data_IF_958961386265
#
_entry.id   IF_958961386265
#
_cell.length_a   1.000
_cell.length_b   1.000
_cell.length_c   1.000
_cell.angle_alpha   90.00
_cell.angle_beta   90.00
_cell.angle_gamma   90.00
#
_symmetry.space_group_name_H-M   'P 1'
#
loop_
_entity.id
_entity.type
_entity.pdbx_description
1 polymer ?
#
# COMPACT_ATOMS: atom_id res chain seq x y z
N UNK A 1 6.77 32.91 -4.79
CA UNK A 1 7.36 31.41 -5.14
C UNK A 1 6.41 30.73 -5.12
N UNK A 2 6.41 29.88 -6.39
CA UNK A 2 5.41 28.37 -6.26
C UNK A 2 6.55 27.75 -5.51
N UNK A 3 6.23 26.82 -4.64
CA UNK A 3 7.18 26.26 -4.04
C UNK A 3 6.64 24.85 -5.24
N UNK A 4 7.59 24.16 -5.75
CA UNK A 4 7.18 23.58 -6.64
C UNK A 4 6.42 21.97 -6.14
N UNK A 5 5.38 22.12 -5.66
CA UNK A 5 5.03 20.48 -5.04
C UNK A 5 5.89 19.38 -6.20
N UNK A 6 6.13 18.59 -5.36
CA UNK A 6 6.39 17.00 -5.90
C UNK A 6 5.05 16.58 -6.48
N UNK A 7 5.39 16.53 -7.85
CA UNK A 7 4.13 16.52 -8.31
C UNK A 7 3.60 14.97 -7.80
N UNK A 8 4.39 13.53 -7.56
CA UNK A 8 3.95 12.66 -7.15
C UNK A 8 3.68 12.62 -5.88
N UNK A 9 4.24 13.69 -4.58
CA UNK A 9 3.45 13.95 -3.09
C UNK A 9 1.83 14.13 -3.58
N UNK A 10 1.91 15.38 -4.51
CA UNK A 10 0.41 15.70 -4.49
C UNK A 10 -0.86 14.53 -5.00
N UNK A 11 -0.04 13.39 -5.24
CA UNK A 11 -1.17 12.34 -5.42
C UNK A 11 -1.39 11.36 -3.90
N UNK A 12 -0.82 11.59 -3.07
CA UNK A 12 -0.81 11.12 -1.62
C UNK A 12 -1.96 12.12 -1.16
N UNK A 13 -1.43 13.46 -1.06
CA UNK A 13 -2.76 14.03 -0.74
C UNK A 13 -3.98 14.19 -1.36
N UNK A 14 -3.85 14.02 -2.40
CA UNK A 14 -5.36 13.87 -3.04
C UNK A 14 -6.03 12.92 -3.01
N UNK A 15 -5.52 11.19 -2.63
CA UNK A 15 -6.09 10.07 -2.12
C UNK A 15 -5.90 9.76 -0.82
N UNK A 16 -5.82 10.72 0.12
CA UNK A 16 -5.56 10.18 1.55
C UNK A 16 -6.10 8.72 2.06
N UNK A 17 -5.15 7.90 2.75
CA UNK A 17 -5.66 6.47 3.10
C UNK A 17 -7.12 7.12 4.28
N UNK A 18 -8.10 5.94 3.59
CA UNK A 18 -9.15 6.05 4.62
C UNK A 18 -9.57 4.08 4.20
N UNK A 19 -10.48 4.09 5.21
CA UNK A 19 -10.78 2.28 5.77
C UNK A 19 -11.36 1.70 4.14
N UNK A 20 -11.76 2.65 3.04
CA UNK A 20 -12.70 1.79 2.01
C UNK A 20 -11.56 2.19 0.83
N UNK A 21 -10.49 2.85 0.55
CA UNK A 21 -9.44 2.97 -0.46
C UNK A 21 -8.46 1.97 0.12
N UNK A 22 -8.01 1.07 0.60
CA UNK A 22 -6.67 0.44 0.84
C UNK A 22 -5.92 0.13 -0.37
N UNK A 23 -6.35 -0.51 -0.74
CA UNK A 23 -5.53 -1.05 -2.27
C UNK A 23 -5.10 -0.13 -3.20
N UNK A 24 -6.04 1.16 -3.32
CA UNK A 24 -5.77 2.37 -4.10
C UNK A 24 -5.03 3.01 -3.98
N UNK A 25 -4.85 3.20 -2.22
CA UNK A 25 -3.80 4.23 -1.60
C UNK A 25 -2.42 3.52 -1.24
N UNK A 26 -2.19 2.21 -1.10
CA UNK A 26 -1.69 1.33 -1.11
C UNK A 26 -0.32 1.12 -2.51
N UNK A 27 -0.96 1.40 -3.78
CA UNK A 27 -0.83 1.34 -5.14
C UNK A 27 -0.39 2.62 -5.16
N UNK A 28 -0.76 3.86 -5.11
CA UNK A 28 0.08 4.78 -5.12
C UNK A 28 1.05 5.32 -4.05
N UNK A 29 1.06 4.86 -2.71
CA UNK A 29 2.19 5.30 -1.91
C UNK A 29 3.54 4.36 -2.62
N UNK A 30 3.43 3.33 -2.92
CA UNK A 30 4.37 2.41 -3.33
C UNK A 30 4.90 2.98 -4.62
N UNK A 31 4.35 4.02 -5.50
CA UNK A 31 4.78 4.36 -6.43
C UNK A 31 5.64 6.10 -5.98
N UNK A 32 5.33 6.69 -4.68
CA UNK A 32 5.88 7.23 -4.44
C UNK A 32 7.33 7.40 -4.22
N UNK A 33 7.31 5.89 -2.98
CA UNK A 33 8.36 5.50 -2.09
C UNK A 33 9.39 4.68 -3.08
N UNK A 34 9.05 4.14 -4.75
CA UNK A 34 9.67 3.78 -5.40
C UNK A 34 10.58 4.73 -6.11
N UNK A 35 9.93 6.32 -6.30
CA UNK A 35 10.47 7.16 -6.89
C UNK A 35 11.41 8.26 -6.02
N UNK A 36 11.55 7.74 -5.10
CA UNK A 36 12.01 9.04 -3.75
C UNK A 36 13.18 7.78 -3.05
N UNK A 37 12.99 6.59 -4.30
CA UNK A 37 13.91 5.15 -3.48
C UNK A 37 14.09 4.51 -2.14
N UNK A 38 13.06 5.07 -1.02
CA UNK A 38 12.93 4.41 0.70
C UNK A 38 11.72 3.34 0.53
N UNK A 39 11.31 2.75 -0.69
CA UNK A 39 10.47 1.96 -0.99
C UNK A 39 10.53 0.09 0.16
N UNK A 40 11.91 0.34 -0.17
CA UNK A 40 12.88 -1.48 0.36
C UNK A 40 12.53 -1.14 1.78
N UNK A 41 12.16 0.02 2.35
CA UNK A 41 12.28 0.18 4.22
C UNK A 41 10.76 -0.26 4.73
N UNK A 42 10.57 -0.33 3.19
CA UNK A 42 8.65 -0.87 4.09
C UNK A 42 8.21 -2.20 3.97
N UNK A 43 9.40 -3.06 3.03
CA UNK A 43 9.12 -4.30 2.70
C UNK A 43 10.38 -5.07 3.45
N UNK A 44 11.77 -4.04 4.00
CA UNK A 44 12.18 -5.01 4.81
C UNK A 44 12.57 -4.55 6.47
N UNK A 45 12.78 -5.93 7.23
CA UNK A 45 13.24 -5.23 8.56
C UNK A 45 14.14 -4.61 8.96
N UNK A 46 13.96 -3.53 9.70
CA UNK A 46 14.87 -3.13 10.19
C UNK A 46 16.39 -3.47 10.09
N UNK A 47 17.42 -3.09 9.55
CA UNK A 47 18.69 -2.99 10.21
C UNK A 47 18.87 -2.59 11.52
N UNK A 48 19.59 -4.22 12.39
CA UNK A 48 20.36 -4.00 13.47
C UNK A 48 21.12 -3.13 13.43
N UNK A 49 21.66 -2.14 14.66
CA UNK A 49 22.48 -1.81 15.03
C UNK A 49 23.85 -2.12 14.71
N UNK A 50 24.68 -0.76 14.00
CA UNK A 50 25.95 -1.26 13.40
C UNK A 50 27.23 -2.13 14.79
N UNK A 51 27.75 -3.26 14.62
CA UNK A 51 28.95 -3.46 15.22
C UNK A 51 29.74 -2.88 15.81
N UNK A 52 30.08 -3.13 17.58
CA UNK A 52 31.06 -2.18 17.56
C UNK A 52 32.77 -1.85 17.01
N UNK A 53 32.65 -2.58 15.73
CA UNK A 53 33.77 -2.53 15.34
C UNK A 53 33.47 -2.16 13.52
N UNK A 54 32.45 -1.94 13.55
CA UNK A 54 31.70 -1.09 11.85
C UNK A 54 32.52 -0.07 11.24
N UNK A 55 32.69 -0.87 9.92
CA UNK A 55 33.33 -0.03 8.97
C UNK A 55 32.79 1.84 9.29
N UNK A 56 33.65 2.57 8.54
CA UNK A 56 32.99 3.75 8.03
C UNK A 56 31.81 3.33 7.21
N UNK A 57 32.47 2.69 6.26
CA UNK A 57 31.57 2.85 5.57
C UNK A 57 29.99 1.62 5.41
N UNK A 58 29.96 0.97 6.37
CA UNK A 58 28.96 0.57 7.06
C UNK A 58 28.22 1.26 8.27
N UNK A 59 28.45 2.00 8.54
CA UNK A 59 28.04 3.63 9.13
C UNK A 59 27.52 4.19 8.28
N UNK A 60 27.70 4.72 7.16
CA UNK A 60 27.45 5.55 6.18
C UNK A 60 25.99 4.53 5.46
N UNK A 61 25.83 3.23 5.88
CA UNK A 61 24.91 2.56 5.03
C UNK A 61 23.72 2.75 6.37
N UNK A 62 24.52 2.31 7.36
CA UNK A 62 23.27 2.39 8.49
C UNK A 62 22.73 3.75 8.32
N UNK A 63 23.45 4.79 8.53
CA UNK A 63 23.14 6.19 8.42
C UNK A 63 21.89 6.77 7.45
N UNK A 64 22.09 6.04 6.02
CA UNK A 64 21.48 6.44 5.16
C UNK A 64 19.94 5.56 5.30
N UNK A 65 20.07 4.15 5.50
CA UNK A 65 19.44 3.23 5.92
C UNK A 65 17.74 3.69 7.04
N UNK A 66 18.32 4.81 7.80
CA UNK A 66 17.45 5.72 9.07
C UNK A 66 17.01 6.46 8.15
N UNK A 67 17.63 7.39 7.09
CA UNK A 67 17.29 8.49 6.98
C UNK A 67 16.15 7.90 5.82
N UNK A 68 16.37 7.28 4.90
CA UNK A 68 15.35 6.73 3.92
C UNK A 68 14.21 5.91 4.99
N UNK A 69 14.11 5.76 5.98
CA UNK A 69 13.49 4.90 7.00
C UNK A 69 12.30 5.92 7.59
N UNK A 70 13.18 6.87 7.48
CA UNK A 70 12.62 8.42 8.37
C UNK A 70 11.28 8.76 7.46
N UNK A 71 12.43 9.03 5.93
CA UNK A 71 11.43 9.58 4.91
C UNK A 71 10.25 8.57 4.79
N UNK A 72 10.33 7.38 3.92
CA UNK A 72 9.31 6.18 4.24
C UNK A 72 8.03 6.42 5.34
N UNK A 73 8.48 6.35 6.65
CA UNK A 73 7.60 6.60 8.21
C UNK A 73 6.45 7.88 7.38
N UNK A 74 7.36 9.15 7.12
CA UNK A 74 6.86 10.27 7.19
C UNK A 74 5.63 10.53 5.89
N UNK A 75 6.03 9.49 4.60
CA UNK A 75 4.92 9.28 3.65
C UNK A 75 4.07 8.78 3.84
N UNK A 76 4.15 7.58 4.77
CA UNK A 76 3.21 6.64 5.12
C UNK A 76 2.44 7.50 5.70
N UNK A 77 2.63 8.41 7.10
CA UNK A 77 1.76 8.82 7.84
C UNK A 77 1.17 9.94 7.18
N UNK A 78 1.95 11.02 6.62
CA UNK A 78 1.26 12.23 5.97
C UNK A 78 0.41 11.29 4.72
N UNK A 79 0.70 10.47 3.98
CA UNK A 79 -0.55 10.30 3.15
C UNK A 79 -1.52 9.59 3.79
N UNK A 80 -2.11 9.08 4.94
CA UNK A 80 -3.35 9.23 5.66
C UNK A 80 -4.13 10.13 6.44
N UNK A 81 -5.54 9.98 6.15
CA UNK A 81 -6.87 11.10 6.64
C UNK A 81 -6.14 11.16 8.47
N UNK A 82 -6.71 12.41 8.64
CA UNK A 82 -6.54 12.71 10.17
C UNK A 82 -6.58 11.39 11.64
N UNK A 83 -7.74 11.04 11.16
CA UNK A 83 -8.02 9.91 11.95
C UNK A 83 -6.96 8.73 11.86
N UNK A 84 -6.97 8.87 11.04
CA UNK A 84 -5.73 7.21 11.00
C UNK A 84 -4.40 7.42 11.28
N UNK A 85 -4.08 8.79 10.48
CA UNK A 85 -2.28 8.92 11.66
C UNK A 85 -2.22 8.92 13.07
N UNK A 86 -3.49 9.29 14.13
CA UNK A 86 -3.91 9.34 15.16
C UNK A 86 -3.43 7.93 15.55
N UNK A 87 -3.77 7.24 14.80
CA UNK A 87 -3.39 5.40 15.09
C UNK A 87 -2.36 4.97 15.09
N UNK A 88 -1.43 5.65 14.23
CA UNK A 88 -0.57 4.80 13.52
C UNK A 88 1.23 5.85 13.86
N UNK A 89 0.64 7.69 14.42
CA UNK A 89 1.66 7.88 14.57
C UNK A 89 2.69 8.17 15.84
N UNK A 90 2.50 7.11 16.60
CA UNK A 90 3.36 6.53 17.35
C UNK A 90 4.22 4.63 16.98
N UNK A 91 4.01 4.24 15.78
CA UNK A 91 4.46 3.46 15.27
C UNK A 91 5.85 3.51 14.87
N UNK A 92 7.04 2.94 15.10
CA UNK A 92 8.14 3.40 15.08
C UNK A 92 8.93 2.96 13.96
N UNK A 93 8.06 2.37 13.27
CA UNK A 93 8.79 1.71 11.57
C UNK A 93 7.52 1.78 10.61
N UNK A 94 7.84 2.08 9.95
CA UNK A 94 6.98 2.13 8.19
C UNK A 94 6.62 0.69 7.91
N UNK A 95 7.76 -0.53 7.90
CA UNK A 95 7.29 -1.40 7.84
C UNK A 95 6.12 -1.93 9.08
N UNK A 96 6.18 -1.64 10.10
CA UNK A 96 5.25 -2.15 10.89
C UNK A 96 3.86 -1.20 10.84
N UNK A 97 4.22 -0.52 10.47
CA UNK A 97 2.36 0.59 10.06
C UNK A 97 2.21 -0.23 8.85
N UNK A 98 2.48 -0.81 7.90
CA UNK A 98 2.79 -1.13 6.61
C UNK A 98 2.08 -2.57 6.97
N UNK A 99 2.74 -3.29 7.98
CA UNK A 99 1.86 -4.58 8.35
C UNK A 99 0.87 -4.60 9.34
N UNK A 100 0.56 -3.75 10.12
CA UNK A 100 -0.95 -3.57 10.45
C UNK A 100 -2.01 -3.26 9.77
N UNK A 101 -1.18 -2.21 8.95
CA UNK A 101 -2.34 -2.04 8.26
C UNK A 101 -2.61 -3.34 6.98
N UNK A 102 -2.16 -4.14 6.81
CA UNK A 102 -2.25 -5.18 5.46
C UNK A 102 -3.10 -6.24 6.32
N UNK A 103 -2.28 -6.43 7.77
CA UNK A 103 -3.33 -7.27 8.67
C UNK A 103 -4.82 -6.80 8.51
N UNK A 104 -5.15 -5.63 9.19
CA UNK A 104 -6.45 -4.86 9.26
C UNK A 104 -7.68 -4.90 7.83
N UNK A 105 -6.93 -4.74 6.54
CA UNK A 105 -7.53 -4.11 5.28
C UNK A 105 -6.91 -4.61 4.21
N UNK A 106 -6.30 -5.45 3.85
CA UNK A 106 -5.56 -6.76 3.08
C UNK A 106 -6.36 -7.41 2.88
N UNK A 107 -7.27 -7.94 3.83
CA UNK A 107 -8.49 -9.35 4.00
C UNK A 107 -9.44 -8.50 3.51
N UNK A 108 -9.70 -7.86 3.43
CA UNK A 108 -11.17 -6.62 3.49
C UNK A 108 -11.74 -6.93 2.32
N UNK A 109 -11.29 -7.09 0.95
CA UNK A 109 -11.54 -7.17 -0.17
C UNK A 109 -11.40 -9.00 -0.87
N UNK A 110 -10.88 -9.75 -0.31
CA UNK A 110 -10.76 -11.07 -0.79
C UNK A 110 -12.05 -11.95 -0.90
N UNK A 111 -12.72 -11.21 0.56
CA UNK A 111 -14.01 -11.28 0.91
C UNK A 111 -15.48 -11.21 -0.27
N UNK A 112 -15.18 -9.84 -0.84
CA UNK A 112 -16.17 -8.84 -1.20
C UNK A 112 -15.47 -9.54 -2.98
N UNK A 113 -14.42 -9.29 -2.94
CA UNK A 113 -14.55 -10.12 -5.06
C UNK A 113 -15.05 -11.25 -4.70
N UNK A 114 -15.01 -12.17 -3.68
CA UNK A 114 -15.26 -14.06 -4.02
C UNK A 114 -17.17 -13.47 -4.14
N UNK A 115 -17.75 -12.60 -3.06
CA UNK A 115 -19.18 -12.69 -3.19
C UNK A 115 -19.57 -11.90 -4.33
N UNK A 116 -19.20 -11.18 -5.22
CA UNK A 116 -19.09 -10.08 -6.57
C UNK A 116 -19.26 -11.24 -7.40
N UNK A 117 -18.28 -11.91 -7.36
CA UNK A 117 -17.92 -13.04 -8.34
C UNK A 117 -19.26 -14.01 -8.35
N UNK A 118 -19.54 -14.65 -7.04
CA UNK A 118 -20.41 -15.61 -6.49
C UNK A 118 -22.13 -15.19 -6.41
N UNK A 119 -22.32 -13.70 -6.59
CA UNK A 119 -23.49 -13.17 -7.21
C UNK A 119 -23.63 -13.00 -8.67
N UNK A 120 -22.61 -12.59 -9.48
CA UNK A 120 -22.69 -12.46 -10.68
C UNK A 120 -22.82 -14.38 -11.57
N UNK A 121 -22.24 -15.19 -10.54
CA UNK A 121 -22.24 -16.63 -11.28
C UNK A 121 -24.06 -16.61 -11.18
N UNK A 122 -24.58 -16.21 -9.74
CA UNK A 122 -25.81 -16.84 -9.65
C UNK A 122 -26.81 -16.23 -10.38
N UNK A 123 -26.94 -14.99 -11.42
CA UNK A 123 -27.47 -14.38 -11.71
C UNK A 123 -27.76 -14.42 -13.26
N UNK A 124 -27.35 -15.98 -13.54
CA UNK A 124 -27.18 -16.25 -14.85
C UNK A 124 -27.57 -17.52 -14.97
N UNK A 125 -28.29 -18.14 -14.35
CA UNK A 125 -28.93 -19.44 -14.33
C UNK A 125 -30.56 -19.10 -14.28
N UNK A 126 -31.10 -18.23 -14.87
CA UNK A 126 -32.31 -18.80 -15.41
C UNK A 126 -32.62 -18.28 -16.45
N UNK A 127 -32.62 -18.96 -17.56
CA UNK A 127 -33.72 -18.72 -18.56
C UNK A 127 -33.56 -20.04 -19.44
N UNK A 128 -34.25 -21.46 -19.56
CA UNK A 128 -33.74 -22.58 -20.09
C UNK A 128 -34.67 -21.96 -21.28
N UNK A 129 -34.41 -21.39 -22.48
CA UNK A 129 -34.93 -21.25 -23.54
C UNK A 129 -34.31 -22.54 -25.04
N UNK A 130 -35.45 -22.97 -25.28
CA UNK A 130 -35.09 -24.27 -26.40
C UNK A 130 -34.69 -23.47 -27.83
N UNK A 131 -33.99 -23.71 -28.26
CA UNK A 131 -33.21 -23.66 -29.95
C UNK A 131 -32.94 -24.89 -30.56
N UNK A 132 -33.95 -25.07 -31.55
CA UNK A 132 -34.61 -25.46 -32.48
C UNK A 132 -33.76 -25.59 -33.01
N UNK A 133 -33.43 -27.56 -33.41
CA UNK A 133 -32.09 -27.86 -34.59
C UNK A 133 -32.89 -27.83 -36.40
N UNK A 134 -31.93 -26.78 -36.78
CA UNK A 134 -32.39 -26.92 -38.43
C UNK A 134 -31.24 -28.15 -39.03
N UNK A 135 -31.20 -28.95 -39.63
CA UNK A 135 -30.80 -29.75 -39.93
C UNK A 135 -31.34 -29.57 -41.10
N UNK A 136 -29.80 -29.43 -42.16
CA UNK A 136 -29.74 -29.55 -43.76
C UNK A 136 -29.12 -30.75 -44.22
N UNK A 137 -29.77 -32.35 -44.50
CA UNK A 137 -29.57 -32.77 -46.08
C UNK A 137 -30.98 -33.54 -46.12
#
# INVERSE_FOLDING_TARGET
MSSIKNPLAAILDSNKFSVLNYQGWLRNLKIVLASEKPLYTLENTPLKEAPADASPEELAKLDKWWDDELKARCYVIASMSNEMQRCFEKTEYAAGIHLHLKELYGRTLGLRGSLLSRSSMTSRMHDGTLVHEHGFV
#
